data_IF_017355391158
#
_entry.id   IF_017355391158
#
_cell.length_a   1.000
_cell.length_b   1.000
_cell.length_c   1.000
_cell.angle_alpha   90.00
_cell.angle_beta   90.00
_cell.angle_gamma   90.00
#
_symmetry.space_group_name_H-M   'P 1'
#
loop_
_entity.id
_entity.type
_entity.pdbx_description
1 polymer ?
#
# COMPACT_ATOMS: atom_id res chain seq x y z
N UNK A 1 5.46 38.33 40.33
CA UNK A 1 4.30 37.50 38.91
C UNK A 1 2.76 37.97 39.09
N UNK A 2 2.53 38.04 37.23
CA UNK A 2 1.29 38.31 36.99
C UNK A 2 0.57 37.37 36.93
N UNK A 3 -0.50 36.78 37.73
CA UNK A 3 -1.21 35.35 38.16
C UNK A 3 -2.14 36.19 37.00
N UNK A 4 -2.74 35.59 35.32
CA UNK A 4 -3.70 35.92 35.14
C UNK A 4 -4.81 35.14 35.89
N UNK A 5 -6.25 35.68 35.83
CA UNK A 5 -7.29 35.75 36.84
C UNK A 5 -7.64 33.91 36.56
N UNK A 6 -8.01 33.24 37.44
CA UNK A 6 -8.28 31.71 37.47
C UNK A 6 -8.61 31.52 36.12
N UNK A 7 -10.17 32.18 35.66
CA UNK A 7 -11.00 32.52 34.32
C UNK A 7 -10.51 32.20 33.42
N UNK A 8 -9.39 33.17 33.04
CA UNK A 8 -8.65 32.84 31.59
C UNK A 8 -7.74 31.75 31.74
N UNK A 9 -7.09 31.90 32.64
CA UNK A 9 -6.63 30.15 32.65
C UNK A 9 -7.23 28.79 31.99
N UNK A 10 -8.26 28.46 33.31
CA UNK A 10 -9.35 27.68 32.72
C UNK A 10 -9.66 27.86 31.23
N UNK A 11 -9.94 29.24 30.67
CA UNK A 11 -10.34 29.44 29.44
C UNK A 11 -9.18 28.83 28.24
N UNK A 12 -8.15 29.10 28.59
CA UNK A 12 -6.73 28.99 27.56
C UNK A 12 -6.62 26.91 27.48
N UNK A 13 -7.18 26.79 28.87
CA UNK A 13 -6.84 25.07 29.31
C UNK A 13 -8.52 24.42 28.25
N UNK A 14 -9.23 25.05 28.53
CA UNK A 14 -10.93 24.31 27.76
C UNK A 14 -10.33 24.46 25.92
N UNK A 15 -9.66 25.90 25.63
CA UNK A 15 -9.80 25.69 24.22
C UNK A 15 -8.59 24.70 24.02
N UNK A 16 -7.66 24.84 24.56
CA UNK A 16 -6.62 23.79 24.22
C UNK A 16 -7.15 22.41 23.99
N UNK A 17 -8.09 21.84 25.31
CA UNK A 17 -8.70 20.61 25.07
C UNK A 17 -9.42 20.32 23.73
N UNK A 18 -10.37 21.25 23.56
CA UNK A 18 -11.03 21.26 22.49
C UNK A 18 -10.48 21.09 21.43
N UNK A 19 -9.49 21.90 20.82
CA UNK A 19 -8.19 21.80 19.54
C UNK A 19 -7.64 20.11 19.79
N UNK A 20 -7.19 19.74 20.79
CA UNK A 20 -6.52 17.90 21.27
C UNK A 20 -7.85 17.59 20.93
N UNK A 21 -9.02 17.28 21.23
CA UNK A 21 -10.03 16.72 20.54
C UNK A 21 -10.45 16.64 19.22
N UNK A 22 -10.16 17.66 18.68
CA UNK A 22 -10.46 18.17 17.42
C UNK A 22 -9.25 17.27 16.66
N UNK A 23 -8.09 17.25 16.79
CA UNK A 23 -7.17 16.68 16.51
C UNK A 23 -7.43 15.13 16.29
N UNK A 24 -7.13 14.70 17.38
CA UNK A 24 -7.37 13.42 17.87
C UNK A 24 -8.99 12.78 16.99
N UNK A 25 -9.95 13.25 16.84
CA UNK A 25 -11.13 12.89 16.08
C UNK A 25 -10.85 12.72 14.44
N UNK A 26 -10.03 13.52 14.28
CA UNK A 26 -9.56 13.94 12.89
C UNK A 26 -8.65 12.13 12.57
N UNK A 27 -7.54 12.17 13.40
CA UNK A 27 -7.00 10.80 13.54
C UNK A 27 -7.28 9.93 13.68
N UNK A 28 -8.73 9.61 14.70
CA UNK A 28 -8.94 8.36 14.73
C UNK A 28 -9.76 8.06 12.97
N UNK A 29 -10.65 9.76 12.75
CA UNK A 29 -11.22 9.06 11.21
C UNK A 29 -10.30 8.57 10.35
N UNK A 30 -9.17 9.14 9.80
CA UNK A 30 -7.73 8.97 8.99
C UNK A 30 -7.67 7.10 9.59
N UNK A 31 -7.48 6.97 10.61
CA UNK A 31 -7.34 5.74 10.77
C UNK A 31 -8.39 4.60 10.42
N UNK A 32 -9.69 5.35 10.52
CA UNK A 32 -10.74 4.49 10.08
C UNK A 32 -11.11 4.18 8.42
N UNK A 33 -10.48 5.53 7.98
CA UNK A 33 -10.48 4.86 6.68
C UNK A 33 -9.46 4.41 6.21
N UNK A 34 -8.17 4.18 6.41
CA UNK A 34 -6.94 3.35 6.49
C UNK A 34 -7.25 1.82 6.68
N UNK A 35 -7.96 1.40 7.90
CA UNK A 35 -8.40 0.23 7.93
C UNK A 35 -9.19 0.05 7.15
N UNK A 36 -10.18 0.72 6.37
CA UNK A 36 -11.62 0.05 6.00
C UNK A 36 -10.88 0.07 4.05
N UNK A 37 -9.38 0.82 3.82
CA UNK A 37 -8.64 0.62 2.91
C UNK A 37 -7.94 -0.69 2.88
N UNK A 38 -7.59 -1.12 4.15
CA UNK A 38 -6.14 -2.06 4.66
C UNK A 38 -6.84 -3.69 4.79
N UNK A 39 -8.07 -3.40 5.35
CA UNK A 39 -8.84 -4.88 5.74
C UNK A 39 -9.31 -5.23 4.29
N UNK A 40 -8.77 -6.68 4.18
CA UNK A 40 -8.77 -7.62 2.83
C UNK A 40 -10.56 -8.12 3.39
N UNK A 41 -11.42 -7.43 2.36
CA UNK A 41 -13.23 -8.06 1.99
C UNK A 41 -13.03 -8.94 2.76
N UNK A 42 -12.09 -10.33 2.24
CA UNK A 42 -11.70 -11.42 2.44
C UNK A 42 -11.04 -12.14 1.97
N UNK A 43 -10.48 -12.87 3.17
CA UNK A 43 -8.86 -13.94 3.10
C UNK A 43 -9.54 -15.09 3.13
N UNK A 44 -9.53 -15.82 1.89
CA UNK A 44 -9.59 -17.39 2.07
C UNK A 44 -8.86 -18.11 1.86
N UNK A 45 -8.13 -19.40 2.58
CA UNK A 45 -7.34 -20.17 2.57
C UNK A 45 -8.17 -21.37 1.29
N UNK A 46 -7.54 -21.44 0.41
CA UNK A 46 -7.58 -22.53 -0.79
C UNK A 46 -6.85 -23.82 0.07
N UNK A 47 -7.56 -25.32 -0.77
CA UNK A 47 -7.13 -26.48 -0.60
C UNK A 47 -5.86 -26.65 -1.05
N UNK A 48 -4.88 -25.72 -1.51
CA UNK A 48 -3.36 -26.21 -2.33
C UNK A 48 -2.16 -25.41 -0.68
N UNK A 49 -3.06 -24.62 0.31
CA UNK A 49 -2.74 -23.78 1.30
C UNK A 49 -2.03 -22.49 0.89
N UNK A 50 -2.67 -22.25 -0.49
CA UNK A 50 -2.28 -20.85 -0.83
C UNK A 50 -3.59 -19.64 0.19
N UNK A 51 -3.53 -18.92 0.05
CA UNK A 51 -4.43 -17.50 0.61
C UNK A 51 -5.09 -16.98 -0.51
N UNK A 52 -6.24 -16.68 -0.84
CA UNK A 52 -7.08 -15.71 -1.45
C UNK A 52 -7.23 -14.65 -0.52
N UNK A 53 -6.67 -12.97 -0.97
CA UNK A 53 -6.70 -11.93 0.00
C UNK A 53 -7.44 -11.19 -1.14
N UNK A 54 -8.96 -11.17 -1.14
CA UNK A 54 -9.53 -9.86 -1.76
C UNK A 54 -9.80 -8.27 -1.11
N UNK A 55 -9.49 -7.61 -2.13
CA UNK A 55 -10.02 -6.35 -1.44
C UNK A 55 -10.83 -6.49 -2.75
N UNK A 56 -11.44 -4.84 -2.99
CA UNK A 56 -12.50 -3.95 -3.48
C UNK A 56 -12.10 -4.19 -5.29
N UNK A 57 -10.95 -4.16 -5.49
CA UNK A 57 -10.67 -4.71 -6.94
C UNK A 57 -9.56 -5.41 -7.55
N UNK A 58 -8.59 -5.78 -6.16
CA UNK A 58 -7.60 -6.86 -6.49
C UNK A 58 -8.01 -7.99 -5.35
N UNK A 59 -7.60 -9.52 -6.36
CA UNK A 59 -7.86 -10.43 -5.59
C UNK A 59 -5.98 -10.66 -5.21
N UNK A 60 -5.34 -11.20 -4.28
CA UNK A 60 -4.05 -11.84 -4.32
C UNK A 60 -3.58 -13.56 -4.19
N UNK A 61 -3.60 -14.23 -5.12
CA UNK A 61 -3.47 -15.66 -4.45
C UNK A 61 -2.21 -16.16 -4.37
N UNK A 62 -1.41 -16.35 -2.87
CA UNK A 62 -0.44 -16.15 -2.64
C UNK A 62 -0.43 -17.86 -1.70
N UNK A 63 1.45 -18.66 -2.32
CA UNK A 63 1.48 -19.55 -1.77
C UNK A 63 1.74 -19.29 0.30
N UNK A 64 1.35 -19.65 0.96
CA UNK A 64 1.53 -19.59 2.93
C UNK A 64 1.37 -17.83 3.41
N UNK A 65 1.50 -18.23 4.75
CA UNK A 65 1.78 -17.16 5.32
C UNK A 65 2.82 -16.05 5.60
N UNK A 66 3.32 -15.79 4.57
CA UNK A 66 4.66 -14.86 4.48
C UNK A 66 4.13 -13.40 4.39
N UNK A 67 2.77 -13.25 4.60
CA UNK A 67 2.60 -11.73 4.82
C UNK A 67 3.29 -10.63 5.95
N UNK A 68 3.29 -11.36 6.40
CA UNK A 68 4.30 -10.44 8.18
C UNK A 68 5.87 -10.67 7.74
N UNK A 69 6.44 -11.45 6.99
CA UNK A 69 7.62 -11.98 7.07
C UNK A 69 8.45 -10.83 5.99
N UNK A 70 9.28 -9.86 6.80
CA UNK A 70 9.86 -8.83 6.06
C UNK A 70 10.47 -9.48 5.11
N UNK A 71 10.99 -8.81 3.94
CA UNK A 71 11.94 -8.83 2.85
C UNK A 71 13.20 -8.19 3.41
N UNK A 72 14.31 -8.63 3.64
CA UNK A 72 15.85 -7.96 4.06
C UNK A 72 16.16 -7.45 2.93
N UNK A 73 15.93 -5.80 2.62
CA UNK A 73 16.93 -5.15 2.25
C UNK A 73 15.71 -4.03 1.37
N UNK A 74 16.00 -3.27 0.68
CA UNK A 74 15.70 -2.18 -0.44
C UNK A 74 14.75 -2.16 -1.08
N UNK A 75 13.37 -2.17 -1.43
CA UNK A 75 12.36 -3.01 -2.94
C UNK A 75 11.99 -1.39 -3.32
N UNK A 76 11.93 -2.02 -4.79
CA UNK A 76 10.94 -1.06 -5.58
C UNK A 76 9.93 -2.01 -6.10
N UNK A 77 8.64 -1.61 -6.36
CA UNK A 77 8.01 -2.54 -7.01
C UNK A 77 7.30 -1.76 -7.92
N UNK A 78 7.54 -2.32 -9.43
CA UNK A 78 7.31 -1.75 -10.88
C UNK A 78 6.58 -2.37 -11.00
N UNK A 79 5.61 -1.77 -11.59
CA UNK A 79 4.00 -2.11 -12.12
C UNK A 79 4.46 -2.17 -13.38
N UNK A 80 4.64 -2.77 -14.50
CA UNK A 80 4.34 -2.30 -15.62
C UNK A 80 3.10 -1.89 -16.07
N UNK A 81 3.22 -0.49 -16.88
CA UNK A 81 1.48 0.08 -17.49
C UNK A 81 1.53 -1.39 -18.84
N UNK A 82 -0.09 -1.48 -18.66
CA UNK A 82 -0.48 -2.23 -19.65
C UNK A 82 -0.21 -2.48 -20.82
N UNK A 83 1.10 -3.61 -21.22
CA UNK A 83 1.78 -3.21 -22.52
C UNK A 83 1.05 -2.37 -23.44
N UNK A 84 -0.10 -2.29 -23.47
CA UNK A 84 -1.01 -1.92 -24.96
C UNK A 84 -1.35 -0.13 -24.66
N UNK A 85 -1.25 -0.13 -23.91
CA UNK A 85 -1.84 1.58 -23.43
C UNK A 85 -0.61 2.45 -23.29
N UNK A 86 -0.20 3.46 -23.96
CA UNK A 86 1.23 4.27 -23.49
C UNK A 86 1.20 4.80 -22.05
N UNK A 87 0.85 4.50 -21.16
CA UNK A 87 0.89 4.78 -19.90
C UNK A 87 2.31 4.54 -19.34
N UNK A 88 2.34 5.42 -17.93
CA UNK A 88 3.78 5.58 -17.53
C UNK A 88 3.85 4.48 -16.94
N UNK A 89 4.95 3.55 -16.62
CA UNK A 89 4.94 2.31 -15.03
C UNK A 89 4.62 3.56 -14.09
N UNK A 90 3.99 2.41 -13.15
CA UNK A 90 3.80 2.68 -12.06
C UNK A 90 5.10 2.19 -11.26
N UNK A 91 6.27 2.98 -10.41
CA UNK A 91 7.07 2.44 -9.15
C UNK A 91 6.95 3.10 -7.87
N UNK A 92 6.76 2.39 -7.33
CA UNK A 92 6.97 2.73 -5.97
C UNK A 92 7.56 3.45 -5.23
N UNK A 93 7.57 4.23 -3.79
CA UNK A 93 8.68 4.61 -2.86
C UNK A 93 9.83 3.60 -2.24
N UNK A 94 10.63 3.67 -2.09
CA UNK A 94 11.58 3.11 -1.98
C UNK A 94 10.91 2.36 -0.47
N UNK A 95 11.10 0.93 -0.30
CA UNK A 95 10.72 0.90 0.55
C UNK A 95 11.57 -0.39 1.49
N UNK A 96 12.30 0.04 2.56
CA UNK A 96 13.10 -0.58 3.87
C UNK A 96 12.54 -1.80 4.30
N UNK A 97 13.03 -2.75 4.06
CA UNK A 97 12.57 -4.28 4.61
C UNK A 97 11.05 -4.52 4.83
N UNK A 98 10.42 -4.11 3.49
CA UNK A 98 8.83 -4.58 3.28
C UNK A 98 8.40 -5.93 4.13
N UNK A 99 7.38 -6.12 4.50
CA UNK A 99 6.71 -7.03 4.56
C UNK A 99 5.69 -7.83 3.21
N UNK A 100 5.30 -8.57 2.38
CA UNK A 100 4.51 -8.91 1.64
C UNK A 100 3.15 -8.74 1.65
N UNK A 101 2.74 -7.92 2.94
CA UNK A 101 1.39 -7.45 2.76
C UNK A 101 1.79 -5.82 2.23
N UNK A 102 2.87 -4.71 2.68
CA UNK A 102 3.67 -4.22 2.78
C UNK A 102 3.50 -3.65 1.02
N UNK A 103 4.09 -4.70 0.19
CA UNK A 103 3.71 -4.77 -1.17
C UNK A 103 2.50 -4.72 -1.78
N UNK A 104 1.63 -5.12 -1.40
CA UNK A 104 0.50 -5.54 -1.80
C UNK A 104 -0.40 -4.51 -1.77
N UNK A 105 -0.30 -3.84 -0.67
CA UNK A 105 -0.85 -2.31 -0.31
C UNK A 105 -0.17 -1.43 -1.01
N UNK A 106 0.98 -1.22 -1.10
CA UNK A 106 1.58 0.07 -2.26
C UNK A 106 1.01 -0.69 -3.75
N UNK A 107 0.90 -1.46 -4.13
CA UNK A 107 0.10 -1.62 -5.19
C UNK A 107 -1.26 -1.30 -5.11
N UNK A 108 -2.41 -1.85 -4.09
CA UNK A 108 -3.91 -1.36 -4.29
C UNK A 108 -3.71 0.09 -4.54
N UNK A 109 -3.21 0.64 -3.96
CA UNK A 109 -2.95 2.43 -3.85
C UNK A 109 -2.93 2.91 -5.12
N UNK A 110 -2.26 2.57 -6.17
CA UNK A 110 -1.96 3.05 -7.38
C UNK A 110 -2.95 2.06 -8.48
N UNK A 111 -3.64 1.35 -8.23
CA UNK A 111 -4.34 0.85 -8.91
C UNK A 111 -5.75 1.67 -8.99
N UNK A 112 -5.87 2.08 -8.13
CA UNK A 112 -6.76 3.09 -7.98
C UNK A 112 -7.01 4.30 -8.41
N UNK A 113 -5.33 4.91 -9.12
CA UNK A 113 -4.74 6.11 -9.72
C UNK A 113 -5.39 5.36 -11.71
N UNK A 114 -5.64 4.24 -11.66
CA UNK A 114 -5.61 3.13 -13.16
C UNK A 114 -7.61 2.86 -13.08
N UNK A 115 -7.72 2.87 -12.34
CA UNK A 115 -9.40 2.32 -11.56
C UNK A 115 -10.49 3.31 -13.34
N UNK A 116 -9.91 4.38 -13.67
CA UNK A 116 -10.59 4.91 -15.50
C UNK A 116 -10.98 3.76 -16.14
N UNK A 117 -9.49 3.03 -16.67
CA UNK A 117 -9.14 1.98 -17.58
C UNK A 117 -10.27 0.56 -17.17
N UNK A 118 -10.86 0.28 -15.76
CA UNK A 118 -11.27 -1.29 -16.01
C UNK A 118 -12.51 -0.84 -15.51
N UNK A 119 -13.61 -0.65 -16.23
CA UNK A 119 -14.77 -0.55 -15.62
C UNK A 119 -15.91 -2.05 -15.07
N UNK A 120 -15.51 -2.70 -14.67
CA UNK A 120 -15.70 -3.93 -14.09
C UNK A 120 -14.91 -5.40 -13.79
N UNK A 121 -13.40 -5.17 -14.37
CA UNK A 121 -12.77 -6.38 -14.28
C UNK A 121 -11.81 -6.28 -12.87
N UNK A 122 -11.67 -7.56 -12.32
CA UNK A 122 -11.22 -7.41 -11.25
C UNK A 122 -9.55 -8.30 -11.34
N UNK A 123 -8.74 -7.67 -11.28
CA UNK A 123 -7.37 -7.97 -11.18
C UNK A 123 -6.58 -9.05 -10.84
N UNK A 124 -6.63 -10.41 -10.37
CA UNK A 124 -5.76 -11.40 -9.96
C UNK A 124 -4.58 -11.07 -10.02
N UNK A 125 -3.76 -11.08 -9.19
CA UNK A 125 -2.50 -10.86 -9.14
C UNK A 125 -2.11 -12.64 -8.63
N UNK A 126 -1.01 -13.07 -9.60
CA UNK A 126 -0.69 -14.36 -9.52
C UNK A 126 0.82 -14.71 -9.05
N UNK A 127 1.59 -13.61 -8.83
CA UNK A 127 2.45 -13.84 -8.50
C UNK A 127 3.57 -12.53 -8.19
N UNK A 128 4.86 -12.64 -7.03
CA UNK A 128 6.02 -11.62 -7.71
C UNK A 128 6.62 -12.23 -8.48
N UNK A 129 7.60 -11.31 -9.61
CA UNK A 129 8.70 -11.87 -10.03
C UNK A 129 9.82 -10.42 -9.92
N UNK A 130 10.84 -11.43 -9.37
CA UNK A 130 11.75 -10.31 -8.95
C UNK A 130 12.63 -9.93 -10.21
N UNK A 131 12.67 -9.05 -10.77
CA UNK A 131 13.44 -8.81 -12.34
C UNK A 131 14.91 -8.59 -12.18
N UNK A 132 15.15 -9.66 -13.41
CA UNK A 132 16.58 -9.92 -13.42
C UNK A 132 17.48 -8.01 -14.11
N UNK A 133 18.50 -8.22 -14.48
CA UNK A 133 18.95 -6.72 -15.06
C UNK A 133 19.03 -6.61 -16.01
N UNK A 134 18.22 -7.86 -17.28
CA UNK A 134 17.37 -7.11 -18.51
C UNK A 134 16.06 -7.00 -18.40
N UNK A 135 15.58 -7.49 -17.67
CA UNK A 135 14.06 -6.81 -17.38
C UNK A 135 14.29 -5.27 -17.01
N UNK A 136 15.12 -4.89 -16.14
CA UNK A 136 15.20 -3.63 -15.78
C UNK A 136 15.72 -2.39 -16.73
N UNK A 137 16.66 -3.21 -17.91
CA UNK A 137 17.00 -1.97 -18.97
C UNK A 137 15.96 -2.20 -19.80
N UNK A 138 14.97 -2.53 -20.24
CA UNK A 138 13.69 -2.92 -21.13
C UNK A 138 12.81 -2.32 -20.25
N UNK A 139 12.77 -1.49 -19.24
CA UNK A 139 11.78 -0.29 -18.48
C UNK A 139 12.86 1.48 -18.80
N UNK A 140 14.06 1.18 -18.71
CA UNK A 140 14.89 2.22 -18.99
C UNK A 140 15.49 2.55 -17.42
N UNK A 141 15.02 1.45 -16.47
CA UNK A 141 15.91 1.81 -14.96
C UNK A 141 17.01 1.37 -14.66
N UNK A 142 18.60 2.02 -14.55
CA UNK A 142 19.56 1.65 -14.45
C UNK A 142 19.44 0.65 -13.24
N UNK A 143 20.10 -0.43 -13.04
CA UNK A 143 20.23 -1.33 -11.93
C UNK A 143 20.81 -0.98 -11.16
N UNK A 144 20.71 -0.64 -9.54
CA UNK A 144 21.50 -0.43 -8.18
C UNK A 144 21.72 -1.94 -7.54
N UNK A 145 23.00 -2.25 -7.31
CA UNK A 145 23.07 -3.43 -6.61
C UNK A 145 22.84 -3.66 -5.13
N UNK A 146 22.15 -2.46 -4.33
CA UNK A 146 21.37 -2.63 -3.44
C UNK A 146 19.93 -2.15 -2.98
N UNK A 147 19.27 -2.72 -4.43
CA UNK A 147 17.78 -2.56 -4.30
C UNK A 147 16.99 -3.88 -4.90
N UNK A 148 16.40 -3.99 -4.42
CA UNK A 148 16.05 -5.39 -5.15
C UNK A 148 14.50 -4.96 -5.94
N UNK A 149 14.19 -4.93 -7.44
CA UNK A 149 13.22 -5.14 -8.16
C UNK A 149 12.24 -5.70 -8.29
N UNK A 150 10.92 -5.55 -7.89
CA UNK A 150 9.82 -6.32 -7.98
C UNK A 150 9.14 -6.21 -9.33
N UNK A 151 8.41 -7.07 -9.78
CA UNK A 151 7.25 -7.25 -10.94
C UNK A 151 5.68 -7.26 -10.00
N UNK A 152 4.73 -6.83 -9.75
CA UNK A 152 3.76 -7.37 -9.99
C UNK A 152 3.14 -8.37 -11.02
N UNK A 153 3.05 -9.63 -11.22
CA UNK A 153 2.35 -10.38 -12.47
C UNK A 153 0.94 -10.89 -12.02
N UNK A 154 0.06 -9.83 -12.72
CA UNK A 154 -1.39 -9.95 -12.89
C UNK A 154 -1.91 -10.73 -13.96
N UNK A 155 -3.24 -11.04 -13.90
CA UNK A 155 -4.34 -11.53 -15.13
C UNK A 155 -5.80 -10.70 -14.91
N UNK A 156 -6.60 -9.85 -15.83
CA UNK A 156 -7.31 -8.91 -16.19
C UNK A 156 -8.65 -10.68 -16.29
#
# INVERSE_FOLDING_TARGET
MVSLPNDIFDYILTLRIDKIENEINNLLNKINNIKIILNPLIINKNIDCSYAIKYDYINYSLNNYLFDIAIKGKVFIIYPGYIYDNNSDFISDLLINPTYFRLLFEANKNYYNFKHYYNNNIIDLKSLIIFDESKLKMYGIKPNNNITYIQLNIFI
#
